data_IF_484573157456
#
_entry.id   IF_484573157456
#
_cell.length_a   1.000
_cell.length_b   1.000
_cell.length_c   1.000
_cell.angle_alpha   90.00
_cell.angle_beta   90.00
_cell.angle_gamma   90.00
#
_symmetry.space_group_name_H-M   'P 1'
#
loop_
_entity.id
_entity.type
_entity.pdbx_description
1 polymer ?
#
# COMPACT_ATOMS: atom_id res chain seq x y z
N UNK A 1 63.28 -5.80 4.88
CA UNK A 1 61.85 -7.39 4.91
C UNK A 1 60.80 -6.87 4.88
N UNK A 2 59.93 -5.99 3.80
CA UNK A 2 58.79 -5.33 4.16
C UNK A 2 57.40 -6.72 3.54
N UNK A 3 56.62 -6.60 5.06
CA UNK A 3 55.78 -7.51 4.74
C UNK A 3 54.63 -6.60 4.20
N UNK A 4 53.95 -7.02 2.68
CA UNK A 4 52.56 -5.72 2.38
C UNK A 4 51.18 -6.68 2.84
N UNK A 5 50.64 -6.17 3.91
CA UNK A 5 49.39 -6.90 4.85
C UNK A 5 48.48 -6.78 3.87
N UNK A 6 48.42 -7.32 2.83
CA UNK A 6 46.85 -6.90 1.97
C UNK A 6 45.58 -7.32 2.53
N UNK A 7 44.78 -6.48 3.01
CA UNK A 7 43.97 -6.71 3.61
C UNK A 7 42.67 -6.50 2.48
N UNK A 8 41.96 -8.03 2.08
CA UNK A 8 40.98 -8.39 1.64
C UNK A 8 39.94 -8.50 2.46
N UNK A 9 39.39 -7.01 2.27
CA UNK A 9 38.07 -6.70 2.63
C UNK A 9 36.83 -7.63 2.22
N UNK A 10 36.82 -9.14 2.50
CA UNK A 10 35.68 -9.92 2.01
C UNK A 10 34.46 -8.78 2.18
N UNK A 11 33.45 -8.72 1.25
CA UNK A 11 32.61 -7.97 1.08
C UNK A 11 31.34 -9.02 1.01
N UNK A 12 31.03 -8.87 2.45
CA UNK A 12 30.10 -9.80 2.58
C UNK A 12 28.82 -9.26 2.55
N UNK A 13 27.59 -9.85 1.88
CA UNK A 13 26.35 -9.41 1.17
C UNK A 13 25.95 -8.91 2.41
N UNK A 14 25.27 -7.89 2.76
CA UNK A 14 24.03 -7.52 4.14
C UNK A 14 22.67 -7.85 3.58
N UNK A 15 22.63 -9.85 3.31
CA UNK A 15 21.81 -10.13 3.95
C UNK A 15 20.73 -9.26 4.80
N UNK A 16 20.02 -8.26 4.15
CA UNK A 16 18.74 -7.69 4.45
C UNK A 16 17.80 -8.81 5.29
N UNK A 17 17.95 -9.27 6.55
CA UNK A 17 17.08 -10.37 7.34
C UNK A 17 16.11 -9.68 7.16
N UNK A 18 14.79 -10.49 6.62
CA UNK A 18 13.38 -10.05 6.47
C UNK A 18 12.81 -10.21 7.82
N UNK A 19 12.61 -8.86 8.21
CA UNK A 19 11.57 -9.35 10.13
C UNK A 19 10.57 -9.65 10.18
N UNK A 20 10.48 -11.35 10.15
CA UNK A 20 9.20 -11.79 10.12
C UNK A 20 8.67 -11.83 12.00
N UNK A 21 7.70 -10.57 12.29
CA UNK A 21 6.85 -11.21 13.51
C UNK A 21 6.05 -12.28 13.38
N UNK A 22 6.17 -12.86 14.51
CA UNK A 22 5.20 -14.34 14.57
C UNK A 22 4.49 -13.71 16.10
N UNK A 23 3.28 -14.09 16.34
CA UNK A 23 2.91 -14.07 18.07
C UNK A 23 1.13 -15.60 17.67
N UNK A 24 1.32 -15.30 19.11
CA UNK A 24 0.30 -16.60 18.92
C UNK A 24 -1.24 -16.11 19.35
N UNK A 25 -1.10 -14.71 19.61
CA UNK A 25 -2.73 -13.31 19.33
C UNK A 25 -2.04 -12.15 19.19
N UNK A 26 -2.97 -11.60 18.43
CA UNK A 26 -2.56 -9.85 18.38
C UNK A 26 -3.90 -9.54 17.92
N UNK A 27 -4.08 -8.66 19.42
CA UNK A 27 -5.69 -7.84 19.09
C UNK A 27 -5.19 -6.31 18.82
N UNK A 28 -5.56 -5.84 18.06
CA UNK A 28 -5.79 -4.18 17.95
C UNK A 28 -7.29 -3.98 19.09
N UNK A 29 -6.84 -3.41 20.13
CA UNK A 29 -8.05 -2.61 20.54
C UNK A 29 -9.00 -2.08 19.52
N UNK A 30 -9.84 -1.69 20.52
CA UNK A 30 -11.42 -0.62 19.82
C UNK A 30 -10.86 0.82 19.40
N UNK A 31 -11.30 1.24 18.02
CA UNK A 31 -11.01 2.72 18.13
C UNK A 31 -9.74 3.13 18.20
N UNK A 32 -8.13 1.48 17.43
CA UNK A 32 -6.96 2.13 17.88
C UNK A 32 -6.77 1.86 16.06
N UNK A 33 -5.43 2.38 16.29
CA UNK A 33 -4.94 2.11 14.80
C UNK A 33 -3.57 1.62 15.14
N UNK A 34 -2.99 0.17 14.25
CA UNK A 34 -2.38 -0.27 14.21
C UNK A 34 -1.21 -0.13 13.18
N UNK A 35 -0.20 0.91 13.12
CA UNK A 35 1.29 0.68 11.63
C UNK A 35 2.07 -0.49 11.66
N UNK A 36 1.82 -1.29 10.65
CA UNK A 36 2.44 -2.56 10.42
C UNK A 36 4.01 -1.74 9.27
N UNK A 37 4.83 -2.03 9.95
CA UNK A 37 6.16 -1.60 8.95
C UNK A 37 6.68 -2.93 8.51
N UNK A 38 6.31 -3.92 8.60
CA UNK A 38 7.13 -5.19 8.42
C UNK A 38 6.34 -5.46 7.04
N UNK A 39 7.53 -5.90 6.27
CA UNK A 39 6.47 -6.85 4.85
C UNK A 39 5.92 -8.19 5.44
N UNK A 40 6.06 -8.56 6.62
CA UNK A 40 5.60 -9.66 6.72
C UNK A 40 5.20 -10.22 8.29
N UNK A 41 3.44 -10.45 8.92
CA UNK A 41 2.60 -10.96 9.73
C UNK A 41 2.04 -11.92 9.29
N UNK A 42 2.72 -12.82 10.86
CA UNK A 42 2.47 -14.02 11.20
C UNK A 42 1.98 -14.17 12.30
N UNK A 43 0.48 -14.50 12.66
CA UNK A 43 -0.69 -14.43 13.89
C UNK A 43 -1.36 -15.46 13.95
N UNK A 44 -0.81 -16.26 14.62
CA UNK A 44 -2.31 -17.47 15.05
C UNK A 44 -3.56 -17.19 14.90
N UNK A 45 -3.83 -16.34 15.92
CA UNK A 45 -5.12 -15.49 16.27
C UNK A 45 -4.90 -14.04 15.88
N UNK A 46 -5.45 -12.98 15.48
CA UNK A 46 -5.91 -12.10 14.64
C UNK A 46 -7.17 -11.26 15.33
N UNK A 47 -7.43 -10.49 16.09
CA UNK A 47 -8.53 -10.02 16.46
C UNK A 47 -8.25 -8.14 16.35
N UNK A 48 -9.59 -7.78 15.46
CA UNK A 48 -9.87 -6.38 15.07
C UNK A 48 -11.04 -5.90 15.91
N UNK A 49 -10.50 -4.87 16.83
CA UNK A 49 -11.80 -4.24 18.12
C UNK A 49 -12.64 -3.72 16.82
N UNK A 50 -13.89 -3.39 17.58
CA UNK A 50 -14.61 -2.49 16.86
C UNK A 50 -13.92 -1.13 16.58
N UNK A 51 -14.40 -0.50 14.71
CA UNK A 51 -13.52 0.68 14.25
C UNK A 51 -12.31 0.50 14.33
N UNK A 52 -11.16 -0.59 14.97
CA UNK A 52 -10.04 -0.41 14.37
C UNK A 52 -9.06 -0.47 13.00
N UNK A 53 -7.94 0.04 13.04
CA UNK A 53 -7.32 0.27 11.71
C UNK A 53 -6.34 -0.41 11.59
N UNK A 54 -5.88 -0.79 10.83
CA UNK A 54 -4.71 -1.04 10.58
C UNK A 54 -3.80 -0.28 8.99
N UNK A 55 -2.69 0.30 9.53
CA UNK A 55 -1.60 1.29 8.14
C UNK A 55 -0.62 0.02 7.98
N UNK A 56 -0.49 0.16 6.49
CA UNK A 56 0.58 -0.38 6.10
C UNK A 56 1.61 0.45 5.69
N UNK A 57 2.81 0.21 6.14
CA UNK A 57 4.28 1.17 5.91
C UNK A 57 4.78 0.27 5.37
N UNK A 58 4.81 -0.84 4.51
CA UNK A 58 5.60 -1.62 3.75
C UNK A 58 4.87 -1.65 2.63
N UNK A 59 5.49 -1.46 1.49
CA UNK A 59 4.83 -1.34 -0.67
C UNK A 59 4.52 -2.85 -0.70
N UNK A 60 4.65 -3.76 0.20
CA UNK A 60 3.87 -4.95 -0.30
C UNK A 60 3.74 -5.78 1.68
N UNK A 61 2.49 -5.99 1.82
CA UNK A 61 2.64 -6.91 3.16
C UNK A 61 2.03 -8.11 2.91
N UNK A 62 2.50 -9.20 3.25
CA UNK A 62 1.79 -9.99 3.78
C UNK A 62 1.24 -10.39 5.02
N UNK A 63 0.00 -10.50 5.55
CA UNK A 63 -0.64 -10.87 6.66
C UNK A 63 -1.45 -12.36 6.67
N UNK A 64 -0.63 -13.93 7.13
CA UNK A 64 -1.02 -15.11 7.55
C UNK A 64 -1.60 -15.19 8.90
N UNK A 65 -2.53 -15.70 8.75
CA UNK A 65 -3.09 -16.00 10.40
C UNK A 65 -4.10 -17.28 9.82
N UNK A 66 -4.37 -18.09 10.95
CA UNK A 66 -4.92 -19.02 11.09
C UNK A 66 -6.49 -18.74 11.35
N UNK A 67 -6.75 -17.70 12.70
CA UNK A 67 -8.07 -17.12 12.56
C UNK A 67 -8.38 -15.62 12.35
N UNK A 68 -8.64 -15.19 11.47
CA UNK A 68 -8.72 -13.47 11.20
C UNK A 68 -10.33 -13.13 12.41
N UNK A 69 -10.43 -12.49 13.18
CA UNK A 69 -11.89 -11.69 13.77
C UNK A 69 -12.29 -10.75 13.55
N UNK A 70 -12.91 -10.03 12.68
CA UNK A 70 -13.30 -8.59 12.46
C UNK A 70 -14.31 -8.15 13.40
N UNK A 71 -14.23 -7.20 14.42
CA UNK A 71 -15.53 -6.38 14.84
C UNK A 71 -16.21 -5.40 13.77
N UNK A 72 -16.96 -4.41 14.30
CA UNK A 72 -17.92 -3.67 13.26
C UNK A 72 -17.07 -2.03 12.59
N UNK A 73 -16.93 -2.02 11.71
CA UNK A 73 -16.42 -1.12 10.64
C UNK A 73 -14.78 -1.72 11.17
N UNK A 74 -14.29 -2.10 10.57
CA UNK A 74 -12.89 -2.37 10.67
C UNK A 74 -12.33 -2.19 9.64
N UNK A 75 -11.25 -1.43 9.53
CA UNK A 75 -10.36 -1.24 8.35
C UNK A 75 -8.74 -1.81 8.11
N UNK A 76 -8.34 -1.81 6.40
CA UNK A 76 -7.48 -1.68 6.91
C UNK A 76 -6.45 -0.54 5.41
N UNK A 77 -5.03 0.10 5.65
CA UNK A 77 -4.93 1.01 4.94
C UNK A 77 -4.17 1.08 4.47
N UNK A 78 -3.60 1.14 3.42
CA UNK A 78 -2.00 0.79 2.43
C UNK A 78 -2.64 1.94 1.22
N UNK A 79 -2.19 3.41 1.73
CA UNK A 79 -2.42 4.61 0.38
C UNK A 79 -0.84 4.91 0.18
N UNK A 80 -0.53 5.24 -1.26
CA UNK A 80 0.31 5.59 -1.80
C UNK A 80 0.28 7.41 -1.21
N UNK A 81 2.13 7.85 -1.32
CA UNK A 81 2.03 9.33 -0.32
C UNK A 81 1.41 10.00 -1.92
N UNK A 82 0.88 11.04 -2.28
CA UNK A 82 0.94 12.41 -3.55
C UNK A 82 1.97 12.77 -3.35
N UNK A 83 2.90 12.92 -4.69
CA UNK A 83 4.18 13.44 -4.93
C UNK A 83 3.98 15.08 -4.42
N UNK A 84 5.13 15.41 -3.65
CA UNK A 84 5.56 16.73 -3.30
C UNK A 84 5.84 17.66 -4.34
N UNK A 85 5.12 18.50 -5.01
CA UNK A 85 6.44 19.51 -5.55
C UNK A 85 7.74 20.18 -5.11
N UNK A 86 8.48 19.40 -5.42
CA UNK A 86 10.25 19.52 -4.98
C UNK A 86 10.08 21.43 -5.79
N UNK A 87 9.91 21.98 -4.45
CA UNK A 87 10.31 23.40 -5.12
C UNK A 87 11.94 23.72 -5.01
N UNK A 88 12.63 23.23 -6.13
CA UNK A 88 13.96 23.39 -5.89
C UNK A 88 13.80 24.93 -6.28
N UNK A 89 13.97 26.25 -5.66
CA UNK A 89 14.54 27.17 -5.44
C UNK A 89 15.20 27.58 -6.33
N UNK A 90 16.34 27.17 -7.07
CA UNK A 90 17.23 27.52 -7.93
C UNK A 90 16.89 26.70 -9.18
N UNK A 91 15.42 26.00 -9.59
CA UNK A 91 15.44 26.00 -11.23
C UNK A 91 13.87 26.97 -11.16
N UNK A 92 13.61 27.85 -12.47
CA UNK A 92 12.68 28.50 -12.70
C UNK A 92 11.39 27.81 -12.42
N UNK A 93 10.10 28.26 -12.20
CA UNK A 93 8.95 27.66 -12.00
C UNK A 93 8.35 26.52 -13.32
N UNK A 94 9.11 27.39 -14.33
CA UNK A 94 8.53 26.51 -15.71
C UNK A 94 9.31 25.47 -16.14
N UNK A 95 10.77 24.93 -15.50
CA UNK A 95 11.48 23.95 -15.49
C UNK A 95 11.35 22.84 -14.33
N UNK A 96 10.33 22.77 -13.05
CA UNK A 96 10.40 22.69 -11.96
C UNK A 96 9.62 20.92 -13.16
N UNK A 97 10.18 19.65 -12.59
CA UNK A 97 9.70 18.40 -13.12
C UNK A 97 8.36 18.49 -12.31
N UNK A 98 7.39 17.50 -13.00
CA UNK A 98 6.52 17.24 -12.29
C UNK A 98 6.67 15.70 -11.93
N UNK A 99 6.23 14.96 -10.77
CA UNK A 99 6.52 14.15 -9.83
C UNK A 99 4.94 12.90 -9.72
N UNK A 100 5.32 11.77 -10.05
CA UNK A 100 4.27 10.71 -10.06
C UNK A 100 3.98 10.49 -8.67
N UNK A 101 2.95 10.40 -7.99
CA UNK A 101 2.32 9.97 -7.15
C UNK A 101 2.56 8.57 -6.76
N UNK A 102 2.71 7.97 -5.62
CA UNK A 102 3.38 6.80 -5.45
C UNK A 102 2.36 5.87 -5.16
N UNK A 103 2.09 4.66 -6.12
CA UNK A 103 0.80 3.62 -5.65
C UNK A 103 0.69 2.93 -4.19
N UNK A 104 -0.47 2.55 -4.48
CA UNK A 104 -1.14 2.37 -3.11
C UNK A 104 -0.26 0.80 -2.82
N UNK A 105 -0.33 0.67 -1.98
CA UNK A 105 0.83 -0.26 -1.02
C UNK A 105 -0.13 -1.85 -1.01
N UNK A 106 0.46 -2.79 -1.52
CA UNK A 106 -0.41 -4.27 -1.79
C UNK A 106 -0.27 -4.92 -0.87
N UNK A 107 -1.37 -6.06 -0.56
CA UNK A 107 -1.83 -6.87 1.07
C UNK A 107 -2.13 -7.89 0.23
N UNK A 108 -1.51 -9.14 0.50
CA UNK A 108 -1.91 -10.56 0.45
C UNK A 108 -2.19 -10.64 1.98
N UNK A 109 -3.56 -11.15 2.20
CA UNK A 109 -4.36 -11.89 3.04
C UNK A 109 -4.49 -12.83 2.99
N UNK A 110 -4.19 -13.86 4.20
CA UNK A 110 -4.19 -15.57 4.21
C UNK A 110 -4.85 -15.65 5.43
N UNK A 111 -6.03 -15.94 5.23
CA UNK A 111 -6.77 -16.90 6.51
C UNK A 111 -7.13 -17.78 6.42
N UNK A 112 -6.97 -18.56 7.56
CA UNK A 112 -7.59 -19.99 7.56
C UNK A 112 -9.05 -20.05 8.04
N UNK A 113 -9.53 -19.18 8.80
CA UNK A 113 -10.89 -19.08 9.31
C UNK A 113 -10.94 -17.64 9.01
N UNK A 114 -11.96 -17.06 8.58
CA UNK A 114 -12.11 -15.05 8.47
C UNK A 114 -13.72 -15.04 8.90
N UNK A 115 -13.80 -14.42 10.13
CA UNK A 115 -15.10 -14.53 10.77
C UNK A 115 -15.08 -12.87 10.90
N UNK A 116 -16.50 -12.08 10.56
CA UNK A 116 -16.43 -10.59 10.78
C UNK A 116 -17.89 -10.60 11.36
N UNK A 117 -17.91 -9.47 12.08
CA UNK A 117 -19.68 -8.92 12.66
C UNK A 117 -19.87 -7.96 11.33
N UNK A 118 -19.11 -7.26 10.61
CA UNK A 118 -19.93 -6.40 9.54
C UNK A 118 -18.35 -6.72 8.68
N UNK A 119 -18.66 -5.56 7.22
CA UNK A 119 -18.19 -5.24 6.16
C UNK A 119 -16.48 -4.93 6.53
N UNK A 120 -15.52 -5.32 6.02
CA UNK A 120 -13.93 -4.87 7.02
C UNK A 120 -13.42 -4.31 5.04
N UNK A 121 -13.46 -3.04 5.44
CA UNK A 121 -13.18 -2.50 4.41
C UNK A 121 -11.55 -2.24 3.75
N UNK A 122 -11.27 -2.32 3.01
CA UNK A 122 -9.62 -2.23 2.23
C UNK A 122 -9.55 -1.40 1.31
N UNK A 123 -8.31 -0.24 2.06
CA UNK A 123 -8.39 0.99 1.02
C UNK A 123 -6.97 0.90 0.74
N UNK A 124 -6.46 0.31 -0.97
CA UNK A 124 -5.22 0.28 -1.20
C UNK A 124 -4.75 1.85 -2.29
N UNK A 125 -5.38 3.09 -1.91
CA UNK A 125 -5.11 4.02 -3.14
C UNK A 125 -4.05 4.38 -3.53
N UNK A 126 -3.88 4.57 -4.58
CA UNK A 126 -2.57 5.45 -5.34
C UNK A 126 -2.73 6.83 -4.92
N UNK A 127 -1.01 7.94 -4.62
CA UNK A 127 -1.28 9.13 -4.41
C UNK A 127 -1.18 10.09 -5.35
N UNK A 128 -1.41 11.08 -5.31
CA UNK A 128 -1.97 12.01 -6.46
C UNK A 128 -0.96 12.65 -7.20
N UNK A 129 -0.51 12.87 -8.54
CA UNK A 129 0.10 13.10 -8.74
C UNK A 129 0.78 14.72 -9.08
N UNK A 130 2.03 15.17 -8.63
CA UNK A 130 2.03 16.70 -8.81
C UNK A 130 1.61 17.69 -9.74
N UNK A 131 1.44 18.94 -9.20
CA UNK A 131 0.83 20.01 -10.22
C UNK A 131 2.20 20.03 -11.57
N UNK A 132 2.11 20.26 -13.07
CA UNK A 132 2.71 20.82 -13.48
C UNK A 132 3.53 22.21 -13.48
N UNK A 133 4.87 22.67 -13.75
CA UNK A 133 4.83 23.79 -13.99
C UNK A 133 4.77 24.55 -15.43
N UNK A 134 4.73 25.73 -15.38
CA UNK A 134 4.25 26.99 -16.76
C UNK A 134 4.49 25.74 -17.97
N UNK A 135 5.56 24.82 -17.53
CA UNK A 135 5.57 24.43 -19.34
C UNK A 135 5.81 23.07 -19.15
N UNK A 136 6.03 22.28 -18.12
CA UNK A 136 5.83 21.18 -17.94
C UNK A 136 4.70 20.67 -17.51
N UNK A 137 4.35 19.10 -18.10
CA UNK A 137 3.49 18.50 -17.86
C UNK A 137 2.87 18.18 -16.23
N UNK A 138 1.89 17.44 -15.84
CA UNK A 138 1.53 17.60 -14.09
C UNK A 138 2.06 16.29 -14.69
N UNK A 139 2.35 15.70 -13.36
CA UNK A 139 2.52 14.35 -12.99
C UNK A 139 1.64 13.21 -13.00
N UNK A 140 1.74 12.20 -13.13
CA UNK A 140 0.61 11.08 -12.95
C UNK A 140 0.66 10.71 -11.68
N UNK A 141 -1.20 10.23 -11.63
CA UNK A 141 -1.08 9.93 -10.07
C UNK A 141 -0.68 8.65 -10.05
N UNK A 142 -0.22 8.08 -8.89
CA UNK A 142 0.24 6.42 -8.56
C UNK A 142 -0.78 5.71 -9.00
N UNK A 143 -0.54 4.55 -9.12
CA UNK A 143 -2.10 2.98 -9.18
C UNK A 143 -2.12 2.83 -7.86
N UNK A 144 -3.65 2.26 -8.33
CA UNK A 144 -3.89 1.93 -6.88
C UNK A 144 -3.44 0.58 -6.36
N UNK A 145 -3.14 -0.13 -5.34
CA UNK A 145 -2.53 -1.54 -4.65
C UNK A 145 -3.26 -2.30 -5.05
N UNK A 146 -2.63 -3.85 -4.85
CA UNK A 146 -3.36 -4.87 -4.95
C UNK A 146 -3.44 -5.41 -3.99
N UNK A 147 -4.38 -6.51 -4.02
CA UNK A 147 -5.31 -6.99 -2.89
C UNK A 147 -5.44 -8.51 -3.19
N UNK A 148 -4.72 -9.14 -2.60
CA UNK A 148 -4.78 -11.17 -2.61
C UNK A 148 -5.10 -11.47 -1.64
N UNK A 149 -6.81 -12.26 -1.62
CA UNK A 149 -7.85 -12.80 -0.49
C UNK A 149 -7.50 -14.17 -0.78
N UNK A 150 -7.11 -15.13 0.39
CA UNK A 150 -7.38 -16.16 0.11
C UNK A 150 -8.28 -16.87 1.77
N UNK A 151 -8.91 -17.58 1.79
CA UNK A 151 -9.78 -18.18 2.72
C UNK A 151 -10.14 -19.37 2.64
N UNK A 152 -10.08 -20.50 4.07
CA UNK A 152 -10.11 -21.91 3.65
C UNK A 152 -11.28 -22.67 4.17
N UNK A 153 -11.82 -21.95 5.32
CA UNK A 153 -13.30 -22.03 5.81
C UNK A 153 -14.39 -20.63 6.03
N UNK A 154 -14.61 -19.99 4.75
CA UNK A 154 -15.31 -19.46 4.18
C UNK A 154 -16.24 -19.83 3.39
N UNK A 155 -17.70 -19.46 3.42
CA UNK A 155 -18.44 -19.87 2.54
C UNK A 155 -17.82 -18.63 1.28
N UNK A 156 -17.73 -18.59 -0.05
CA UNK A 156 -17.34 -17.70 -0.88
C UNK A 156 -18.46 -16.70 -0.77
N UNK A 157 -19.42 -16.82 -0.78
CA UNK A 157 -20.68 -15.75 -0.76
C UNK A 157 -20.57 -15.02 0.27
N UNK A 158 -20.36 -15.29 1.56
CA UNK A 158 -20.52 -14.37 2.58
C UNK A 158 -18.96 -13.66 2.64
N UNK A 159 -17.88 -14.08 1.99
CA UNK A 159 -16.80 -13.30 2.00
C UNK A 159 -16.15 -11.95 0.60
N UNK A 160 -17.07 -12.26 -0.44
CA UNK A 160 -17.57 -11.39 -1.41
C UNK A 160 -18.37 -10.11 -0.92
N UNK A 161 -19.49 -10.86 -0.06
CA UNK A 161 -19.73 -9.82 0.84
C UNK A 161 -19.56 -8.99 2.46
N UNK A 162 -18.89 -9.27 2.47
CA UNK A 162 -17.70 -9.03 3.72
C UNK A 162 -16.54 -8.05 3.31
N UNK A 163 -15.91 -7.96 2.07
CA UNK A 163 -14.70 -6.93 1.86
C UNK A 163 -15.20 -6.13 1.11
N UNK A 164 -15.10 -4.71 1.13
CA UNK A 164 -15.40 -3.76 0.63
C UNK A 164 -13.57 -3.33 0.43
N UNK A 165 -13.38 -3.46 -0.98
CA UNK A 165 -12.15 -3.12 -1.35
C UNK A 165 -12.32 -1.97 -2.34
N UNK A 166 -11.95 -0.87 -1.71
CA UNK A 166 -11.28 0.58 -2.47
C UNK A 166 -9.52 0.40 -2.97
N UNK A 167 -9.26 0.00 -4.18
CA UNK A 167 -8.24 0.34 -4.64
C UNK A 167 -7.75 1.34 -6.35
N UNK A 168 -8.38 2.57 -5.91
CA UNK A 168 -8.19 3.16 -6.64
C UNK A 168 -6.73 4.16 -7.09
N UNK A 169 -6.50 4.40 -8.48
CA UNK A 169 -5.55 5.05 -8.21
C UNK A 169 -5.44 6.61 -8.40
N UNK A 170 -3.99 7.17 -8.02
CA UNK A 170 -4.30 8.66 -7.51
C UNK A 170 -4.67 9.61 -9.05
N UNK A 171 -5.27 10.86 -8.64
CA UNK A 171 -5.53 12.09 -9.77
C UNK A 171 -4.38 11.97 -10.30
N UNK A 172 -3.92 12.41 -11.54
CA UNK A 172 -3.15 13.17 -12.36
C UNK A 172 -2.97 14.80 -11.54
N UNK A 173 -1.83 15.40 -11.73
CA UNK A 173 -1.52 16.99 -11.17
C UNK A 173 -2.59 17.43 -12.03
N UNK A 174 -2.61 19.00 -11.61
CA UNK A 174 -3.45 19.96 -12.88
C UNK A 174 -2.16 20.79 -13.90
N UNK A 175 -2.43 20.70 -15.22
CA UNK A 175 -1.43 21.93 -15.97
C UNK A 175 -1.77 22.85 -15.23
N UNK A 176 -0.39 24.50 -15.51
CA UNK A 176 -0.35 25.19 -15.17
C UNK A 176 -0.59 26.14 -16.53
N UNK A 177 -1.67 27.42 -16.63
CA UNK A 177 -2.08 28.31 -17.26
C UNK A 177 -1.22 28.58 -19.35
N UNK A 178 -0.64 27.40 -19.75
CA UNK A 178 -0.06 27.64 -20.92
C UNK A 178 0.09 26.50 -21.73
N UNK A 179 -0.21 24.99 -20.82
CA UNK A 179 0.14 23.93 -21.38
C UNK A 179 -1.52 23.70 -21.69
N UNK A 180 -2.12 24.69 -22.17
CA UNK A 180 -3.53 24.39 -22.42
C UNK A 180 -4.29 24.25 -23.37
N UNK A 181 -3.02 23.72 -24.71
CA UNK A 181 -3.24 23.07 -25.92
C UNK A 181 -3.36 21.80 -25.79
N UNK A 182 -3.14 20.65 -24.28
CA UNK A 182 -3.40 19.58 -24.40
C UNK A 182 -4.84 19.13 -23.93
N UNK A 183 -5.29 18.61 -25.24
CA UNK A 183 -7.01 18.07 -24.17
C UNK A 183 -7.07 16.85 -23.24
N UNK A 184 -7.68 16.93 -22.46
CA UNK A 184 -8.26 16.38 -21.28
C UNK A 184 -7.89 15.11 -21.15
N UNK A 185 -7.95 14.48 -22.61
CA UNK A 185 -8.15 12.91 -23.16
C UNK A 185 -6.90 12.22 -23.05
N UNK A 186 -5.87 13.47 -22.85
CA UNK A 186 -4.23 12.79 -23.05
C UNK A 186 -3.49 12.65 -21.31
N UNK A 187 -4.30 13.26 -20.56
CA UNK A 187 -4.10 12.89 -19.25
C UNK A 187 -4.29 11.87 -19.24
N UNK A 188 -3.12 10.72 -18.11
CA UNK A 188 -3.43 9.58 -17.43
C UNK A 188 -4.04 9.32 -16.34
N UNK A 189 -4.88 7.95 -16.97
CA UNK A 189 -6.36 8.17 -16.32
C UNK A 189 -6.25 7.43 -15.18
N UNK A 190 -6.40 7.34 -14.14
CA UNK A 190 -6.84 6.39 -12.47
C UNK A 190 -6.52 4.71 -12.93
N UNK A 191 -5.29 4.26 -12.36
CA UNK A 191 -5.10 2.79 -12.63
C UNK A 191 -5.61 2.32 -11.24
N UNK A 192 -6.33 1.30 -11.46
CA UNK A 192 -6.87 0.43 -10.76
C UNK A 192 -5.82 -0.36 -10.29
N UNK A 193 -5.74 -1.10 -9.07
CA UNK A 193 -4.69 -2.51 -8.87
C UNK A 193 -5.51 -3.91 -8.97
N UNK A 194 -5.02 -4.52 -8.86
CA UNK A 194 -6.18 -5.93 -8.89
C UNK A 194 -6.63 -6.52 -7.83
N UNK A 195 -7.46 -7.42 -8.06
CA UNK A 195 -8.33 -8.06 -6.93
C UNK A 195 -8.59 -8.83 -7.28
N UNK A 196 -7.97 -10.22 -6.05
CA UNK A 196 -8.37 -11.99 -6.31
C UNK A 196 -8.80 -12.39 -5.16
N UNK A 197 -10.15 -12.60 -4.92
CA UNK A 197 -10.50 -13.91 -3.92
C UNK A 197 -10.28 -15.24 -4.28
N UNK A 198 -9.77 -15.66 -3.41
CA UNK A 198 -9.75 -17.76 -3.52
C UNK A 198 -10.52 -17.88 -2.12
N UNK A 199 -11.48 -18.57 -2.19
CA UNK A 199 -12.21 -18.90 -0.98
C UNK A 199 -12.40 -20.91 -1.46
N UNK A 200 -11.05 -21.49 -0.68
CA UNK A 200 -11.82 -22.98 -0.56
C UNK A 200 -12.93 -23.65 0.03
N UNK A 201 -13.69 -24.64 -0.04
CA UNK A 201 -14.52 -25.03 0.77
C UNK A 201 -13.46 -26.56 1.50
#
# INVERSE_FOLDING_TARGET
MKYILVFVCALLPIITLSQSLHYDTLLIPKRTALMLTTDSLFVNHFIMGDSSTIILGAQTTLIKTFRLEAGVNCSIIGDGMDAIIMKDNSLPLSLQQAVRGENGKSLTLISTIFDTKSILSIYLNGGNGSDGGLFALPGEGGAGGNLFFISSYSEKKKVDQQINLKNEGGYPGRPRHSAAGMEASSLPTRKKGDFRIIANK
#
